data_IF_138107790826
#
_entry.id   IF_138107790826
#
_cell.length_a   1.000
_cell.length_b   1.000
_cell.length_c   1.000
_cell.angle_alpha   90.00
_cell.angle_beta   90.00
_cell.angle_gamma   90.00
#
_symmetry.space_group_name_H-M   'P 1'
#
loop_
_entity.id
_entity.type
_entity.pdbx_description
1 polymer ?
#
# COMPACT_ATOMS: atom_id res chain seq x y z
N UNK A 1 -0.82 18.42 -15.77
CA UNK A 1 0.13 17.63 -15.32
C UNK A 1 -0.36 16.19 -14.71
N UNK A 2 -1.41 17.15 -13.38
CA UNK A 2 -2.50 15.93 -12.86
C UNK A 2 -2.84 14.74 -13.48
N UNK A 3 -3.26 15.11 -14.81
CA UNK A 3 -4.25 13.65 -15.68
C UNK A 3 -2.86 12.93 -16.24
N UNK A 4 -1.44 13.30 -16.29
CA UNK A 4 -1.20 12.38 -16.88
C UNK A 4 0.56 11.70 -15.57
N UNK A 5 0.84 12.41 -14.68
CA UNK A 5 1.37 12.20 -13.74
C UNK A 5 0.55 11.35 -12.87
N UNK A 6 -0.33 11.24 -11.92
CA UNK A 6 -1.01 10.69 -10.85
C UNK A 6 -1.56 9.29 -11.36
N UNK A 7 -1.96 8.83 -12.65
CA UNK A 7 -2.12 7.61 -12.73
C UNK A 7 -1.05 6.72 -12.64
N UNK A 8 0.15 7.27 -13.34
CA UNK A 8 1.19 6.74 -13.59
C UNK A 8 1.62 6.18 -11.68
N UNK A 9 1.78 7.33 -11.09
CA UNK A 9 2.40 7.65 -9.77
C UNK A 9 1.63 6.96 -9.13
N UNK A 10 0.41 6.62 -9.12
CA UNK A 10 -0.59 5.29 -8.32
C UNK A 10 -0.07 3.61 -8.68
N UNK A 11 0.34 3.14 -10.12
CA UNK A 11 0.28 2.26 -10.45
C UNK A 11 1.34 1.89 -10.11
N UNK A 12 2.73 3.23 -10.03
CA UNK A 12 4.29 3.32 -8.78
C UNK A 12 3.74 2.59 -7.72
N UNK A 13 3.13 3.21 -7.07
CA UNK A 13 2.95 3.12 -5.34
C UNK A 13 2.48 2.01 -5.14
N UNK A 14 1.36 1.08 -5.99
CA UNK A 14 0.89 -0.14 -6.13
C UNK A 14 1.53 -0.86 -6.10
N UNK A 15 3.03 -1.03 -6.61
CA UNK A 15 4.02 -1.87 -6.43
C UNK A 15 4.87 -2.18 -5.52
N UNK A 16 4.85 -0.96 -4.46
CA UNK A 16 5.64 -0.74 -3.40
C UNK A 16 5.36 -1.69 -2.49
N UNK A 17 6.36 -2.99 -1.59
CA UNK A 17 6.25 -3.10 -0.35
C UNK A 17 5.08 -2.54 0.70
N UNK A 18 5.85 -1.44 0.65
CA UNK A 18 5.47 -0.20 1.96
C UNK A 18 4.77 1.01 1.15
N UNK A 19 3.55 1.26 0.56
CA UNK A 19 3.36 1.87 0.09
C UNK A 19 3.14 3.13 1.22
N UNK A 20 3.27 2.96 2.27
CA UNK A 20 3.11 3.94 3.16
C UNK A 20 3.96 5.12 3.45
N UNK A 21 5.20 4.95 3.26
CA UNK A 21 5.94 5.56 3.72
C UNK A 21 7.00 6.48 2.24
N UNK A 22 6.28 8.44 1.89
CA UNK A 22 6.40 9.10 1.17
C UNK A 22 7.85 9.25 1.29
N UNK A 23 8.36 9.65 2.24
CA UNK A 23 9.23 10.67 2.86
C UNK A 23 10.47 9.88 2.16
N UNK A 24 10.88 8.64 1.98
CA UNK A 24 11.93 8.26 0.95
C UNK A 24 11.82 8.93 -0.54
N UNK A 25 13.69 8.68 -0.17
CA UNK A 25 14.05 9.97 -1.04
C UNK A 25 13.74 9.34 -2.73
N UNK A 26 13.54 7.99 -2.82
CA UNK A 26 13.45 6.77 -4.00
C UNK A 26 11.91 7.26 -4.52
N UNK A 27 11.17 7.41 -3.94
CA UNK A 27 9.94 8.21 -3.93
C UNK A 27 10.29 9.24 -4.99
N UNK A 28 10.90 10.38 -4.14
CA UNK A 28 11.28 11.78 -5.31
C UNK A 28 11.63 11.49 -6.48
N UNK A 29 12.61 10.68 -6.41
CA UNK A 29 13.32 10.50 -7.83
C UNK A 29 12.45 9.85 -8.83
N UNK A 30 11.56 8.61 -8.04
CA UNK A 30 10.40 8.39 -9.47
C UNK A 30 9.56 9.28 -9.41
N UNK A 31 9.10 10.01 -9.09
CA UNK A 31 7.88 11.14 -9.11
C UNK A 31 9.19 11.71 -9.81
N UNK A 32 10.43 12.14 -10.01
CA UNK A 32 11.23 13.16 -11.17
C UNK A 32 11.06 12.36 -12.50
N UNK A 33 10.90 11.81 -12.06
CA UNK A 33 11.41 9.99 -13.56
C UNK A 33 10.34 10.59 -14.01
N UNK A 34 8.87 10.28 -13.42
CA UNK A 34 7.66 10.49 -14.55
C UNK A 34 7.23 12.08 -14.41
N UNK A 35 7.74 12.61 -14.33
CA UNK A 35 7.69 14.74 -14.35
C UNK A 35 8.51 14.66 -15.60
N UNK A 36 9.14 14.08 -15.68
CA UNK A 36 10.43 14.54 -16.82
C UNK A 36 9.71 14.09 -18.04
N UNK A 37 9.59 13.27 -17.74
CA UNK A 37 8.71 11.84 -18.79
C UNK A 37 7.49 12.68 -19.63
N UNK A 38 6.67 12.74 -18.57
CA UNK A 38 4.98 12.76 -18.78
C UNK A 38 4.53 14.61 -19.13
N UNK A 39 5.39 15.31 -18.04
CA UNK A 39 4.81 16.76 -18.32
C UNK A 39 5.67 17.47 -18.95
N UNK A 40 6.60 17.43 -19.05
CA UNK A 40 7.77 18.29 -19.86
C UNK A 40 7.69 19.90 -19.64
N UNK A 41 7.77 19.86 -18.66
CA UNK A 41 7.91 21.27 -17.61
C UNK A 41 9.28 21.24 -17.00
N UNK A 42 10.21 21.93 -17.22
CA UNK A 42 11.45 22.13 -16.55
C UNK A 42 10.84 22.45 -14.88
N UNK A 43 10.84 21.46 -14.05
CA UNK A 43 10.72 21.89 -12.75
C UNK A 43 11.78 20.89 -11.96
N UNK A 44 12.42 20.67 -10.88
CA UNK A 44 12.94 19.79 -9.83
C UNK A 44 12.17 19.48 -9.09
N UNK A 45 11.66 18.54 -8.57
CA UNK A 45 10.58 18.11 -7.16
C UNK A 45 11.84 18.09 -6.10
N UNK A 46 11.69 18.85 -5.21
CA UNK A 46 12.09 18.55 -3.77
C UNK A 46 11.04 18.07 -2.70
N UNK A 47 11.63 17.70 -1.53
CA UNK A 47 10.92 16.88 -0.58
C UNK A 47 9.63 17.93 0.31
N UNK A 48 10.51 19.10 0.82
CA UNK A 48 10.31 20.40 1.27
C UNK A 48 9.83 21.75 0.65
N UNK A 49 8.95 22.52 1.05
CA UNK A 49 8.55 23.48 -0.07
C UNK A 49 8.50 23.62 -1.08
N UNK A 50 8.08 22.51 -1.75
CA UNK A 50 7.94 21.98 -3.44
C UNK A 50 5.99 21.81 -3.33
N UNK A 51 5.16 22.83 -3.61
CA UNK A 51 3.89 22.66 -4.13
C UNK A 51 3.86 21.43 -5.43
N UNK A 52 4.72 20.96 -6.15
CA UNK A 52 4.00 19.72 -6.96
C UNK A 52 3.99 18.50 -6.04
N UNK A 53 5.30 18.24 -5.21
CA UNK A 53 5.37 17.05 -4.36
C UNK A 53 4.56 17.25 -3.04
N UNK A 54 4.18 18.75 -2.74
CA UNK A 54 2.64 18.49 -2.01
C UNK A 54 1.74 17.89 -2.05
N UNK A 55 1.04 18.79 -3.43
CA UNK A 55 0.69 17.94 -4.20
C UNK A 55 -0.19 16.40 -4.12
N UNK A 56 1.14 15.86 -4.84
CA UNK A 56 1.54 14.44 -5.00
C UNK A 56 1.37 14.06 -3.88
N UNK A 57 1.94 14.10 -2.82
CA UNK A 57 1.49 13.14 -1.33
C UNK A 57 0.04 12.85 -1.11
N UNK A 58 -0.57 14.52 -0.84
CA UNK A 58 -2.13 14.97 -1.03
C UNK A 58 -2.77 13.64 -1.60
N UNK A 59 -2.72 13.75 -2.63
CA UNK A 59 -3.64 12.85 -3.34
C UNK A 59 -3.24 11.42 -3.24
N UNK A 60 -2.02 10.98 -2.93
CA UNK A 60 -1.72 9.63 -2.59
C UNK A 60 -2.47 9.20 -1.46
N UNK A 61 -2.26 10.11 -0.51
CA UNK A 61 -2.86 9.72 0.84
C UNK A 61 -4.96 10.17 0.45
N UNK A 62 -5.32 10.50 -0.48
CA UNK A 62 -6.48 10.56 -0.91
C UNK A 62 -6.89 9.38 -1.06
N UNK A 63 -5.78 8.85 -2.57
CA UNK A 63 -6.41 7.47 -2.99
C UNK A 63 -6.20 6.44 -1.96
N UNK A 64 -5.38 6.49 -1.33
CA UNK A 64 -5.31 5.64 -0.29
C UNK A 64 -6.22 5.14 0.66
N UNK A 65 -6.63 6.37 1.46
CA UNK A 65 -8.51 6.36 2.09
C UNK A 65 -9.29 5.95 1.13
N UNK A 66 -9.62 6.37 -0.11
CA UNK A 66 -10.43 5.99 -1.50
C UNK A 66 -10.33 4.47 -1.32
N UNK A 67 -9.58 3.90 -1.26
CA UNK A 67 -8.85 2.20 -1.56
C UNK A 67 -9.75 1.89 -0.69
N UNK A 68 -9.04 1.96 0.94
CA UNK A 68 -9.29 1.61 2.04
C UNK A 68 -11.18 1.74 2.30
N UNK A 69 -11.93 2.51 1.87
CA UNK A 69 -13.37 3.05 2.01
C UNK A 69 -14.13 1.81 0.83
N UNK A 70 -13.51 2.17 0.03
CA UNK A 70 -14.15 0.35 -1.09
C UNK A 70 -13.68 -0.78 -0.59
N UNK A 71 -12.52 -0.31 -0.51
CA UNK A 71 -12.21 -2.68 0.55
C UNK A 71 -13.57 -2.88 1.22
N UNK A 72 -14.04 -1.71 2.12
CA UNK A 72 -14.87 -2.02 2.94
C UNK A 72 -15.94 -2.23 2.76
N UNK A 73 -16.61 -1.45 1.82
CA UNK A 73 -17.82 -1.49 1.14
C UNK A 73 -17.82 -2.82 0.37
N UNK A 74 -16.77 -3.15 0.03
CA UNK A 74 -17.01 -4.18 -0.83
C UNK A 74 -16.75 -5.74 -0.03
N UNK A 75 -16.10 -6.03 1.30
CA UNK A 75 -16.40 -6.98 2.41
C UNK A 75 -17.88 -6.89 2.76
N UNK A 76 -18.42 -5.64 3.06
CA UNK A 76 -19.59 -5.60 3.65
C UNK A 76 -20.99 -6.12 2.50
N UNK A 77 -20.55 -5.40 1.21
CA UNK A 77 -21.13 -6.37 0.24
C UNK A 77 -21.23 -7.54 0.32
N UNK A 78 -20.14 -8.44 0.12
CA UNK A 78 -19.94 -9.47 -0.17
C UNK A 78 -20.99 -10.24 1.74
N UNK A 79 -20.63 -9.76 2.61
CA UNK A 79 -21.36 -10.85 3.45
C UNK A 79 -23.13 -10.48 3.30
N UNK A 80 -23.18 -9.30 3.06
CA UNK A 80 -24.39 -8.59 2.75
C UNK A 80 -25.24 -9.67 1.67
N UNK A 81 -24.34 -10.29 0.74
CA UNK A 81 -24.91 -11.26 -0.16
C UNK A 81 -25.20 -12.54 -0.06
N UNK A 82 -24.66 -13.07 1.48
CA UNK A 82 -25.00 -14.70 1.64
C UNK A 82 -25.59 -14.59 3.03
N UNK A 83 -26.73 -15.17 3.31
CA UNK A 83 -27.02 -15.71 4.70
C UNK A 83 -26.83 -16.32 5.51
N UNK A 84 -25.52 -16.92 5.38
CA UNK A 84 -24.74 -17.44 6.30
C UNK A 84 -23.59 -16.76 6.68
N UNK A 85 -24.05 -15.55 6.34
CA UNK A 85 -22.90 -14.36 6.90
C UNK A 85 -23.65 -13.38 7.74
N UNK A 86 -25.31 -14.15 8.28
CA UNK A 86 -26.23 -12.95 8.87
C UNK A 86 -25.58 -13.01 10.69
N UNK A 87 -24.88 -13.65 10.98
CA UNK A 87 -24.53 -13.60 12.24
C UNK A 87 -23.19 -13.00 12.06
N UNK A 88 -22.74 -12.21 13.01
CA UNK A 88 -21.19 -12.06 13.71
C UNK A 88 -20.49 -12.83 13.74
N UNK A 89 -20.53 -13.86 14.59
CA UNK A 89 -19.79 -15.05 14.54
C UNK A 89 -19.59 -15.75 13.51
N UNK A 90 -20.60 -16.02 12.49
CA UNK A 90 -19.81 -16.51 11.21
C UNK A 90 -18.84 -15.77 10.39
N UNK A 91 -19.32 -14.45 10.05
CA UNK A 91 -18.26 -13.30 9.37
C UNK A 91 -16.83 -13.28 10.48
N UNK A 92 -16.99 -13.55 11.42
CA UNK A 92 -15.68 -13.73 12.29
C UNK A 92 -14.87 -14.75 11.96
N UNK A 93 -15.28 -15.92 12.03
CA UNK A 93 -14.53 -17.25 11.67
C UNK A 93 -14.30 -17.05 9.91
N UNK A 94 -14.53 -16.51 9.26
CA UNK A 94 -14.34 -16.49 7.74
C UNK A 94 -13.53 -15.76 7.70
N UNK A 95 -13.27 -14.42 8.61
CA UNK A 95 -12.08 -13.36 7.95
C UNK A 95 -11.16 -14.12 8.73
N UNK A 96 -11.28 -15.07 10.13
CA UNK A 96 -9.86 -15.47 10.52
C UNK A 96 -9.50 -16.35 9.43
N UNK A 97 -10.21 -16.41 8.84
CA UNK A 97 -10.07 -18.04 7.68
C UNK A 97 -9.16 -17.51 6.52
N UNK A 98 -10.31 -16.15 6.11
CA UNK A 98 -9.56 -15.82 5.08
C UNK A 98 -8.42 -14.70 4.81
N UNK A 99 -8.16 -13.93 6.16
CA UNK A 99 -7.28 -13.02 6.53
C UNK A 99 -6.28 -13.65 7.60
N UNK A 100 -5.56 -14.87 7.29
CA UNK A 100 -4.88 -15.36 8.58
C UNK A 100 -3.53 -14.34 8.89
N UNK A 101 -3.77 -14.24 10.44
CA UNK A 101 -2.84 -13.17 11.23
C UNK A 101 -1.07 -13.59 10.18
N UNK A 102 -0.64 -12.63 10.58
CA UNK A 102 1.23 -12.64 9.94
C UNK A 102 1.42 -12.88 11.47
N UNK A 103 2.65 -13.78 11.73
CA UNK A 103 3.35 -14.17 12.61
C UNK A 103 4.50 -13.72 13.00
N UNK A 104 4.46 -12.76 14.01
CA UNK A 104 5.63 -12.48 14.40
C UNK A 104 6.39 -13.63 14.69
N UNK A 105 7.16 -13.64 13.93
CA UNK A 105 8.90 -14.19 14.08
C UNK A 105 10.13 -13.60 14.46
N UNK A 106 11.33 -13.83 14.75
CA UNK A 106 12.53 -13.32 15.06
C UNK A 106 13.60 -13.82 14.25
N UNK A 107 13.63 -11.94 13.06
CA UNK A 107 14.82 -13.31 12.33
C UNK A 107 16.34 -13.69 12.79
N UNK A 108 17.21 -14.18 12.12
CA UNK A 108 19.03 -14.18 12.48
C UNK A 108 18.97 -12.94 13.29
N UNK A 109 18.88 -11.33 13.06
CA UNK A 109 19.19 -10.63 13.69
C UNK A 109 18.89 -10.23 14.67
N UNK A 110 17.89 -11.05 15.61
CA UNK A 110 17.07 -10.64 16.73
C UNK A 110 15.99 -9.52 16.48
N UNK A 111 15.74 -9.07 15.66
CA UNK A 111 14.18 -8.16 14.91
C UNK A 111 13.05 -9.21 14.89
N UNK A 112 11.48 -8.66 15.28
CA UNK A 112 10.53 -8.84 14.74
C UNK A 112 9.88 -8.34 13.78
N UNK A 113 9.69 -9.79 12.88
CA UNK A 113 9.71 -9.75 11.48
C UNK A 113 7.89 -10.26 11.11
N UNK A 114 7.09 -10.15 10.73
CA UNK A 114 5.86 -10.76 9.97
C UNK A 114 5.81 -11.66 9.28
N UNK A 115 6.14 -12.61 9.35
CA UNK A 115 6.32 -13.82 8.93
C UNK A 115 4.64 -14.17 8.03
N UNK A 116 5.05 -14.11 6.38
CA UNK A 116 3.63 -14.75 6.31
C UNK A 116 2.91 -15.50 6.20
N UNK A 117 1.84 -15.94 6.11
CA UNK A 117 0.58 -17.41 6.49
C UNK A 117 0.95 -17.98 5.33
N UNK A 118 1.48 -20.00 5.54
CA UNK A 118 2.00 -20.48 4.42
C UNK A 118 1.13 -20.75 3.81
N UNK A 119 -0.36 -20.25 3.80
CA UNK A 119 -1.65 -20.60 2.79
C UNK A 119 -1.82 -19.37 1.91
N UNK A 120 -1.20 -18.30 1.88
CA UNK A 120 -1.42 -17.29 0.77
C UNK A 120 -0.14 -16.61 0.67
N UNK A 121 1.04 -17.23 -0.07
CA UNK A 121 2.22 -16.71 -0.74
C UNK A 121 2.69 -15.91 -1.45
N UNK A 122 0.71 -15.21 -1.95
CA UNK A 122 1.84 -14.69 -3.19
C UNK A 122 1.26 -13.64 -2.78
N UNK A 123 0.49 -13.10 -1.64
CA UNK A 123 0.18 -11.42 -1.08
C UNK A 123 1.39 -10.84 -0.37
N UNK A 124 2.53 -12.13 -0.35
CA UNK A 124 3.68 -11.77 0.40
C UNK A 124 4.97 -12.22 -0.27
N UNK A 125 5.29 -12.49 -1.31
CA UNK A 125 6.20 -12.94 -2.05
C UNK A 125 7.19 -12.75 -2.44
N UNK A 126 6.84 -11.69 -1.85
CA UNK A 126 8.67 -10.35 -2.12
C UNK A 126 8.75 -9.34 -1.22
N UNK A 127 8.01 -9.62 0.24
CA UNK A 127 8.46 -9.82 1.60
C UNK A 127 9.99 -9.75 1.88
N UNK A 128 10.69 -9.08 2.20
CA UNK A 128 12.58 -9.19 2.09
C UNK A 128 12.42 -8.82 3.58
N UNK A 129 12.66 -9.68 4.45
CA UNK A 129 12.67 -9.80 5.79
C UNK A 129 14.37 -9.23 6.36
N UNK A 130 15.12 -8.92 4.99
CA UNK A 130 16.48 -8.23 5.29
C UNK A 130 16.53 -6.65 5.05
N UNK A 131 15.53 -6.31 4.52
CA UNK A 131 15.07 -4.91 4.84
C UNK A 131 14.05 -4.02 6.08
N UNK A 132 15.19 -3.49 6.47
CA UNK A 132 14.68 -3.03 7.38
C UNK A 132 13.82 -1.63 7.23
N UNK A 133 13.13 -1.86 6.60
CA UNK A 133 12.05 -1.16 5.98
C UNK A 133 10.71 -1.07 6.36
N UNK A 134 10.91 -2.79 6.19
CA UNK A 134 9.86 -3.87 6.17
C UNK A 134 9.64 -4.59 7.65
N UNK A 135 10.29 -4.24 8.54
CA UNK A 135 10.22 -4.30 9.88
C UNK A 135 9.50 -3.02 11.00
N UNK A 136 8.55 -4.19 11.41
CA UNK A 136 7.78 -3.48 12.21
C UNK A 136 8.52 -2.71 13.60
#
# INVERSE_FOLDING_TARGET
>A
WYEKLLPRWYVYHATLDNPWKLERVEHLEAAQLLWDHLVRVPHKLEHHDDPVWALVKQRTYDWRGDLGDRALLAVYSFFKKYNEFDKSENRAAYVSWAVPRAIETTNARGLRVLSPPLHFPFMWKEFDDTNLDDVV
#
